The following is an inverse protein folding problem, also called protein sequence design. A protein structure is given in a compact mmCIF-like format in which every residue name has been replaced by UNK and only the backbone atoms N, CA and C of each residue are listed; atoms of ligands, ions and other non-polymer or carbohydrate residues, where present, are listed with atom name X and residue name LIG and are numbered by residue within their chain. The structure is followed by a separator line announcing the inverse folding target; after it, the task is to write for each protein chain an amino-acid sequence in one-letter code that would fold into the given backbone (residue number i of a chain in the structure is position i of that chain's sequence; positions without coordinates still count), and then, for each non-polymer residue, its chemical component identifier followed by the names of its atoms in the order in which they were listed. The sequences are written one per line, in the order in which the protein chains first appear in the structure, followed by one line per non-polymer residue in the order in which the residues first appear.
data_IF_402303009351
#
_entry.id   IF_402303009351
#
_cell.length_a   1.000
_cell.length_b   1.000
_cell.length_c   1.000
_cell.angle_alpha   90.00
_cell.angle_beta   90.00
_cell.angle_gamma   90.00
#
_symmetry.space_group_name_H-M   'P 1'
#
loop_
_entity.id
_entity.type
_entity.pdbx_description
1 polymer ?
#
# COMPACT_ATOMS: atom_id res chain seq x y z
N UNK A 1 18.01 -3.65 20.22
CA UNK A 1 16.97 -2.89 19.94
C UNK A 1 16.33 -3.43 18.90
N UNK A 2 15.47 -4.25 18.91
CA UNK A 2 14.41 -4.68 18.39
C UNK A 2 13.70 -3.49 17.36
N UNK A 3 14.20 -3.24 16.04
CA UNK A 3 13.40 -1.86 15.86
C UNK A 3 12.35 -2.35 14.64
N UNK A 4 12.03 -3.23 14.57
CA UNK A 4 10.61 -3.92 13.43
C UNK A 4 9.42 -3.27 13.90
N UNK A 5 9.43 -1.33 13.90
CA UNK A 5 8.22 -0.44 14.02
C UNK A 5 7.72 0.08 12.60
N UNK A 6 8.39 -0.40 11.74
CA UNK A 6 8.15 -0.24 10.89
C UNK A 6 7.69 -0.79 9.18
N UNK A 7 6.65 -1.94 9.28
CA UNK A 7 6.00 -2.97 8.73
C UNK A 7 5.39 -1.94 8.27
N UNK A 8 5.53 -1.91 6.87
CA UNK A 8 4.45 -0.95 6.42
C UNK A 8 4.65 0.11 5.15
N UNK A 9 3.73 0.49 4.73
CA UNK A 9 3.81 1.85 3.86
C UNK A 9 2.50 2.98 4.21
N UNK A 10 3.16 3.95 4.97
CA UNK A 10 2.31 5.03 5.18
C UNK A 10 1.81 5.61 3.99
N UNK A 11 0.10 5.91 4.21
CA UNK A 11 -0.08 6.48 2.87
C UNK A 11 -0.56 8.15 3.05
N UNK A 12 0.19 8.96 3.09
CA UNK A 12 0.57 10.35 3.39
C UNK A 12 -0.70 11.51 2.10
N UNK A 13 -0.48 10.34 1.13
CA UNK A 13 -1.88 11.27 0.46
C UNK A 13 -1.97 10.25 -0.85
N UNK A 14 -3.51 9.87 -0.68
CA UNK A 14 -4.24 9.13 -1.73
C UNK A 14 -4.59 9.93 -3.00
N UNK A 15 -3.82 9.74 -4.02
CA UNK A 15 -4.11 9.98 -5.35
C UNK A 15 -5.28 9.44 -6.46
N UNK A 16 -6.12 10.24 -6.63
CA UNK A 16 -7.48 9.77 -7.68
C UNK A 16 -7.72 8.75 -7.23
N UNK A 17 -8.95 8.40 -7.28
CA UNK A 17 -10.00 7.41 -7.15
C UNK A 17 -9.41 5.85 -6.82
N UNK A 18 -9.11 5.81 -5.68
CA UNK A 18 -8.75 4.92 -4.48
C UNK A 18 -8.70 4.90 -3.34
N UNK A 19 -9.15 3.73 -2.81
CA UNK A 19 -10.59 3.60 -2.08
C UNK A 19 -9.09 4.25 -0.17
N UNK A 20 -7.88 3.79 -0.65
CA UNK A 20 -6.64 4.50 0.42
C UNK A 20 -7.45 6.06 1.01
N UNK A 21 -6.97 6.01 2.02
CA UNK A 21 -7.27 7.47 2.46
C UNK A 21 -5.91 7.85 3.84
N UNK A 22 -5.82 8.95 3.86
CA UNK A 22 -4.67 9.83 4.65
C UNK A 22 -4.52 9.00 5.77
N UNK A 23 -3.67 7.92 6.30
CA UNK A 23 -3.29 7.80 7.56
C UNK A 23 -3.78 5.71 7.53
N UNK A 24 -3.62 5.13 6.48
CA UNK A 24 -3.39 4.12 6.33
C UNK A 24 -1.94 3.53 5.87
N UNK A 25 -2.02 2.10 6.89
CA UNK A 25 -0.47 1.47 6.93
C UNK A 25 -1.02 0.61 5.49
N UNK A 26 -0.22 0.25 4.46
CA UNK A 26 -0.70 -0.89 3.66
C UNK A 26 1.12 -2.04 4.15
N UNK A 27 0.28 -2.97 4.69
CA UNK A 27 0.87 -4.28 5.07
C UNK A 27 0.98 -5.74 4.25
N UNK A 28 0.20 -5.08 2.53
CA UNK A 28 0.38 -6.17 1.76
C UNK A 28 -0.05 -5.68 0.26
N UNK A 29 0.30 -6.21 -0.58
CA UNK A 29 -0.26 -5.52 -2.16
C UNK A 29 -0.22 -7.36 -2.47
N UNK A 30 -1.27 -7.59 -3.36
CA UNK A 30 -1.99 -8.70 -3.90
C UNK A 30 -1.09 -10.27 -3.44
N UNK A 31 -1.32 -10.33 -1.88
CA UNK A 31 -0.91 -11.14 -0.90
C UNK A 31 0.56 -11.58 -1.04
N UNK A 32 1.03 -10.18 -1.61
CA UNK A 32 2.71 -10.06 -1.57
C UNK A 32 2.63 -9.30 -0.01
N UNK A 33 3.85 -10.07 1.03
CA UNK A 33 3.41 -8.41 2.40
C UNK A 33 5.00 -7.43 2.00
N UNK A 34 4.33 -6.47 2.50
CA UNK A 34 4.99 -5.00 1.86
C UNK A 34 5.24 -4.72 3.41
N UNK A 35 6.87 -4.58 3.50
CA UNK A 35 7.77 -3.96 4.41
C UNK A 35 7.87 -2.83 4.62
N UNK A 36 8.26 -2.30 3.60
CA UNK A 36 8.57 -1.54 3.39
C UNK A 36 8.72 -0.53 1.89
N UNK A 37 8.51 0.78 1.83
CA UNK A 37 8.46 1.72 0.60
C UNK A 37 9.31 1.08 -0.79
N UNK A 38 10.42 0.68 -0.92
CA UNK A 38 10.99 0.11 -1.56
C UNK A 38 10.45 -1.37 -1.83
N UNK A 39 9.99 -2.22 -1.53
CA UNK A 39 9.33 -3.30 -1.70
C UNK A 39 8.12 -3.17 -2.74
N UNK A 40 7.28 -2.28 -2.13
CA UNK A 40 6.20 -1.92 -2.90
C UNK A 40 6.48 -1.03 -4.22
N UNK A 41 7.61 -0.02 -3.82
CA UNK A 41 7.79 0.65 -5.40
C UNK A 41 8.25 -0.31 -6.27
N UNK A 42 9.16 -1.62 -6.07
CA UNK A 42 9.92 -2.62 -6.72
C UNK A 42 8.94 -3.36 -7.44
N UNK A 43 7.70 -3.59 -6.44
CA UNK A 43 6.83 -4.67 -6.38
C UNK A 43 5.71 -3.96 -8.04
N UNK A 44 5.56 -2.52 -7.96
CA UNK A 44 4.56 -1.90 -8.32
C UNK A 44 5.10 -1.58 -9.99
N UNK A 45 6.32 -1.49 -9.89
CA UNK A 45 7.10 -0.96 -10.80
C UNK A 45 7.26 -2.61 -11.94
N UNK A 46 7.49 -3.46 -11.25
CA UNK A 46 7.53 -4.62 -12.09
C UNK A 46 6.64 -5.08 -12.42
N UNK A 47 5.50 -5.44 -11.59
CA UNK A 47 4.18 -6.02 -11.77
C UNK A 47 2.64 -5.32 -12.25
N UNK A 48 2.61 -4.03 -11.80
CA UNK A 48 1.59 -3.31 -12.00
C UNK A 48 1.64 -2.17 -12.91
N UNK A 49 0.80 -1.80 -13.90
CA UNK A 49 0.64 -0.43 -14.82
C UNK A 49 0.19 0.68 -14.27
N UNK A 50 -0.46 1.77 -14.57
CA UNK A 50 -0.85 3.09 -14.14
C UNK A 50 -2.29 2.87 -14.85
N UNK A 51 -2.98 3.31 -13.91
CA UNK A 51 -4.75 2.51 -14.23
C UNK A 51 -5.18 1.44 -13.80
N UNK A 52 -4.24 0.34 -13.37
CA UNK A 52 -4.17 -1.05 -12.30
C UNK A 52 -4.93 -0.60 -11.36
N UNK A 53 -5.92 -2.07 -11.05
CA UNK A 53 -6.10 -2.10 -9.90
C UNK A 53 -5.36 -3.01 -8.79
N UNK A 54 -4.42 -2.91 -7.76
CA UNK A 54 -3.94 -3.30 -6.55
C UNK A 54 -4.64 -3.84 -5.57
N UNK A 55 -4.46 -4.98 -5.39
CA UNK A 55 -6.03 -5.40 -3.72
C UNK A 55 -4.50 -5.16 -2.81
N UNK A 56 -4.54 -4.43 -1.80
CA UNK A 56 -3.50 -4.10 -0.82
C UNK A 56 -4.60 -4.96 0.26
N UNK A 57 -3.80 -4.85 1.78
CA UNK A 57 -4.28 -4.91 2.79
C UNK A 57 -3.75 -3.83 3.31
N UNK A 58 -5.10 -3.23 4.52
CA UNK A 58 -4.26 -1.91 5.06
C UNK A 58 -4.38 -1.83 6.18
N UNK A 59 -3.76 -1.22 7.48
CA UNK A 59 -4.31 -0.97 8.99
C UNK A 59 -4.80 0.40 9.02
N UNK A 60 -6.39 0.74 9.11
CA UNK A 60 -6.69 1.76 8.95
C UNK A 60 -7.36 2.07 10.67
N UNK A 61 -7.29 2.64 11.18
CA UNK A 61 -7.87 2.89 13.01
C UNK A 61 -7.09 1.79 13.59
N UNK A 62 -6.49 0.86 13.48
CA UNK A 62 -6.08 0.00 14.35
C UNK A 62 -6.28 -1.52 13.74
N UNK A 63 -7.38 -1.39 12.44
CA UNK A 63 -7.74 -2.49 12.10
C UNK A 63 -7.33 -2.88 10.60
N UNK A 64 -7.33 -4.31 10.27
CA UNK A 64 -6.69 -4.24 9.06
C UNK A 64 -8.40 -4.61 8.27
N UNK A 65 -7.82 -3.86 7.00
CA UNK A 65 -8.27 -3.65 5.92
C UNK A 65 -8.55 -3.88 4.51
N UNK A 66 -8.44 -4.95 4.01
CA UNK A 66 -8.71 -4.82 2.40
C UNK A 66 -9.18 -3.98 1.58
N UNK A 67 -8.51 -3.83 0.10
CA UNK A 67 -9.27 -2.57 0.05
C UNK A 67 -8.74 -2.72 -1.93
N UNK A 68 -8.73 -2.11 -2.39
CA UNK A 68 -8.90 -1.97 -3.37
C UNK A 68 -8.10 -0.47 -4.52
N UNK A 69 -6.84 -0.87 -4.41
CA UNK A 69 -6.06 0.01 -4.77
C UNK A 69 -6.07 0.71 -5.81
N UNK A 70 -6.46 1.79 -6.84
CA UNK A 70 -6.61 2.13 -8.31
C UNK A 70 -4.92 2.98 -8.43
N UNK A 71 -3.81 2.35 -9.33
CA UNK A 71 -2.57 3.41 -8.87
C UNK A 71 -2.96 4.45 -10.49
N UNK A 72 -3.01 5.88 -10.02
CA UNK A 72 -2.82 6.69 -10.38
C UNK A 72 -1.48 7.08 -11.43
N UNK A 73 -1.91 7.63 -12.66
CA UNK A 73 -0.27 8.13 -13.18
C UNK A 73 0.18 8.82 -12.38
N UNK A 74 1.77 8.91 -12.24
CA UNK A 74 2.56 10.46 -11.21
C UNK A 74 1.94 11.43 -12.30
#
# INVERSE_FOLDING_TARGET
LDTDRNDGVYVAKASGSSELKEGDIIIEADGKAIKNDSDLRSYLYENKKPDDTLKGKVIRDGKKQDLDVRLGKK
#
